data_IF_549571112408
#
_entry.id   IF_549571112408
#
_cell.length_a   1.000
_cell.length_b   1.000
_cell.length_c   1.000
_cell.angle_alpha   90.00
_cell.angle_beta   90.00
_cell.angle_gamma   90.00
#
_symmetry.space_group_name_H-M   'P 1'
#
loop_
_entity.id
_entity.type
_entity.pdbx_description
1 polymer ?
#
# COMPACT_ATOMS: atom_id res chain seq x y z
N UNK A 1 -16.99 51.12 37.41
CA UNK A 1 -15.89 50.07 36.98
C UNK A 1 -14.40 50.68 36.53
N UNK A 2 -13.65 50.58 37.01
CA UNK A 2 -12.37 50.87 37.06
C UNK A 2 -11.93 50.79 35.71
N UNK A 3 -11.44 51.27 35.10
CA UNK A 3 -10.67 50.99 33.47
C UNK A 3 -9.59 50.00 33.63
N UNK A 4 -8.79 49.98 34.62
CA UNK A 4 -7.65 48.73 34.88
C UNK A 4 -7.98 47.25 34.87
N UNK A 5 -9.14 47.91 35.56
CA UNK A 5 -9.81 45.76 35.96
C UNK A 5 -10.93 45.68 34.58
N UNK A 6 -11.10 46.11 33.72
CA UNK A 6 -11.55 46.15 32.75
C UNK A 6 -10.66 45.76 31.29
N UNK A 7 -9.54 46.20 31.31
CA UNK A 7 -8.63 45.79 30.10
C UNK A 7 -7.56 44.88 30.96
N UNK A 8 -7.45 44.30 32.35
CA UNK A 8 -6.85 43.15 32.03
C UNK A 8 -8.22 41.86 32.21
N UNK A 9 -9.01 41.88 32.45
CA UNK A 9 -10.37 40.63 31.74
C UNK A 9 -10.53 40.76 30.49
N UNK A 10 -9.95 41.53 29.46
CA UNK A 10 -9.88 41.61 27.94
C UNK A 10 -8.67 40.63 27.60
N UNK A 11 -7.19 40.67 28.14
CA UNK A 11 -6.10 40.69 28.14
C UNK A 11 -6.18 39.15 28.92
N UNK A 12 -7.30 38.62 29.87
CA UNK A 12 -6.81 37.22 30.33
C UNK A 12 -7.85 36.73 29.23
N UNK A 13 -8.71 37.17 29.12
CA UNK A 13 -10.18 36.73 28.00
C UNK A 13 -9.38 36.33 26.73
N UNK A 14 -8.86 37.37 26.19
CA UNK A 14 -8.24 37.00 24.15
C UNK A 14 -6.75 36.10 24.78
N UNK A 15 -6.03 36.06 25.61
CA UNK A 15 -5.19 35.03 25.82
C UNK A 15 -5.55 33.44 25.91
N UNK A 16 -7.01 33.35 27.30
CA UNK A 16 -7.41 32.18 26.57
C UNK A 16 -8.17 31.85 25.61
N UNK A 17 -8.77 32.45 24.87
CA UNK A 17 -9.39 32.29 23.46
C UNK A 17 -8.06 31.79 22.61
N UNK A 18 -7.01 32.70 22.72
CA UNK A 18 -5.91 32.54 21.62
C UNK A 18 -5.01 31.06 21.94
N UNK A 19 -4.94 30.40 23.04
CA UNK A 19 -5.06 29.03 23.62
C UNK A 19 -5.67 28.09 23.39
N UNK A 20 -7.06 27.94 23.54
CA UNK A 20 -7.65 27.45 22.90
C UNK A 20 -7.92 27.39 21.59
N UNK A 21 -7.52 27.68 20.46
CA UNK A 21 -7.72 28.09 19.26
C UNK A 21 -6.57 27.83 18.61
N UNK A 22 -5.25 28.32 19.25
CA UNK A 22 -4.12 27.59 19.04
C UNK A 22 -3.91 26.13 19.08
N UNK A 23 -4.41 25.30 20.12
CA UNK A 23 -4.39 24.44 20.51
C UNK A 23 -5.36 23.25 20.00
N UNK A 24 -6.56 23.73 19.00
CA UNK A 24 -7.46 22.93 18.61
C UNK A 24 -6.95 22.96 17.17
N UNK A 25 -5.95 24.12 16.79
CA UNK A 25 -5.52 24.39 15.22
C UNK A 25 -4.07 23.05 15.31
N UNK A 26 -3.76 22.68 16.29
CA UNK A 26 -2.32 22.16 16.40
C UNK A 26 -2.92 20.49 16.46
N UNK A 27 -3.78 20.18 16.95
CA UNK A 27 -4.04 18.77 17.40
C UNK A 27 -4.95 18.70 15.57
N UNK A 28 -5.76 19.47 15.20
CA UNK A 28 -6.12 19.40 14.12
C UNK A 28 -5.17 18.97 13.07
N UNK A 29 -3.95 19.35 13.18
CA UNK A 29 -2.86 19.52 12.19
C UNK A 29 -2.29 18.37 12.43
N UNK A 30 -2.34 17.88 13.60
CA UNK A 30 -1.22 16.38 13.79
C UNK A 30 -2.10 15.17 13.17
N UNK A 31 -3.48 15.57 13.77
CA UNK A 31 -4.49 14.30 13.07
C UNK A 31 -4.61 14.41 12.12
N UNK A 32 -4.11 15.51 10.93
CA UNK A 32 -4.02 15.21 9.64
C UNK A 32 -2.74 14.82 9.27
N UNK A 33 -1.70 15.45 9.96
CA UNK A 33 -0.02 14.40 9.16
C UNK A 33 -0.11 12.83 9.11
N UNK A 34 -0.81 12.75 11.09
CA UNK A 34 -0.68 11.33 11.09
C UNK A 34 -1.57 10.52 10.16
N UNK A 35 -3.18 10.93 9.79
CA UNK A 35 -3.65 9.83 8.98
C UNK A 35 -2.48 10.01 7.27
N UNK A 36 -2.08 11.13 6.85
CA UNK A 36 -1.40 11.30 5.95
C UNK A 36 0.12 10.23 6.05
N UNK A 37 0.55 10.13 6.95
CA UNK A 37 1.70 9.20 7.19
C UNK A 37 1.47 8.29 7.36
N UNK A 38 0.41 7.26 8.24
CA UNK A 38 -0.17 6.10 8.12
C UNK A 38 -0.52 5.62 7.16
N UNK A 39 -1.08 6.27 5.65
CA UNK A 39 -1.86 6.23 4.65
C UNK A 39 -0.29 5.67 3.56
N UNK A 40 1.03 6.69 3.83
CA UNK A 40 2.33 6.49 3.24
C UNK A 40 2.91 4.90 3.71
N UNK A 41 3.34 5.34 4.77
CA UNK A 41 4.09 3.93 5.85
C UNK A 41 2.35 2.46 5.00
N UNK A 42 1.32 2.72 5.14
CA UNK A 42 0.75 1.64 4.61
C UNK A 42 1.04 1.10 2.98
N UNK A 43 1.29 2.11 2.05
CA UNK A 43 1.40 1.68 0.40
C UNK A 43 2.59 1.10 0.41
N UNK A 44 3.60 1.90 1.65
CA UNK A 44 5.13 1.53 1.32
C UNK A 44 5.30 -0.13 1.49
N UNK A 45 4.74 -0.33 2.66
CA UNK A 45 4.42 -1.85 3.05
C UNK A 45 3.69 -2.64 2.34
N UNK A 46 2.87 -2.34 1.61
CA UNK A 46 2.08 -2.91 0.21
C UNK A 46 3.31 -2.96 -1.07
N UNK A 47 4.13 -2.23 -1.19
CA UNK A 47 5.16 -2.30 -2.17
C UNK A 47 6.13 -3.05 -1.81
N UNK A 48 6.54 -2.99 -0.65
CA UNK A 48 7.52 -3.80 -0.35
C UNK A 48 7.62 -4.94 -0.52
N UNK A 49 6.25 -5.69 0.30
CA UNK A 49 5.68 -7.26 0.41
C UNK A 49 5.63 -7.64 -1.06
N UNK A 50 4.89 -6.38 -2.15
CA UNK A 50 4.52 -7.34 -3.21
C UNK A 50 5.87 -7.64 -4.35
N UNK A 51 6.77 -6.43 -3.78
CA UNK A 51 8.49 -6.62 -4.55
C UNK A 51 8.99 -7.62 -3.65
N UNK A 52 8.74 -8.34 -2.58
CA UNK A 52 9.46 -9.37 -1.83
C UNK A 52 8.87 -10.85 -2.99
N UNK A 53 7.64 -10.71 -2.88
CA UNK A 53 6.86 -11.77 -3.02
C UNK A 53 7.23 -11.92 -5.26
N UNK A 54 7.54 -10.71 -5.35
CA UNK A 54 7.61 -10.66 -7.01
C UNK A 54 8.91 -11.44 -7.17
N UNK A 55 10.40 -10.59 -6.53
CA UNK A 55 11.57 -11.66 -6.16
C UNK A 55 11.07 -13.13 -5.88
N UNK A 56 10.84 -13.31 -4.93
CA UNK A 56 10.67 -15.01 -4.63
C UNK A 56 9.82 -15.37 -6.28
N UNK A 57 8.70 -14.87 -6.66
CA UNK A 57 8.21 -15.71 -7.12
C UNK A 57 8.79 -16.16 -9.00
N UNK A 58 9.86 -14.97 -9.10
CA UNK A 58 10.71 -15.06 -10.26
C UNK A 58 11.81 -15.94 -10.01
N UNK A 59 12.17 -16.34 -8.45
CA UNK A 59 13.20 -16.97 -8.29
C UNK A 59 12.85 -18.56 -8.07
N UNK A 60 11.77 -18.46 -7.70
CA UNK A 60 10.73 -20.10 -7.71
C UNK A 60 10.49 -20.73 -9.10
N UNK A 61 10.50 -19.40 -10.14
CA UNK A 61 10.18 -20.01 -11.50
C UNK A 61 11.39 -20.48 -12.41
N UNK A 62 12.30 -19.54 -11.87
CA UNK A 62 14.00 -19.91 -12.89
C UNK A 62 14.07 -21.59 -12.30
N UNK A 63 13.91 -21.89 -10.76
CA UNK A 63 13.81 -23.02 -10.28
C UNK A 63 13.09 -24.33 -10.92
N UNK A 64 12.17 -23.97 -11.34
CA UNK A 64 11.55 -24.98 -12.31
C UNK A 64 11.80 -25.45 -13.31
N UNK A 65 12.27 -24.73 -14.19
CA UNK A 65 13.34 -24.73 -15.28
C UNK A 65 14.66 -25.45 -15.06
N UNK A 66 15.47 -25.77 -14.08
CA UNK A 66 16.52 -25.96 -13.67
C UNK A 66 16.09 -26.90 -12.51
N UNK A 67 15.78 -27.96 -12.01
CA UNK A 67 15.37 -28.79 -10.70
C UNK A 67 17.02 -28.72 -10.36
N UNK A 68 18.07 -29.14 -11.10
CA UNK A 68 19.09 -29.26 -10.59
C UNK A 68 20.41 -28.42 -9.28
N UNK A 69 19.45 -27.11 -9.62
CA UNK A 69 19.94 -25.84 -8.91
C UNK A 69 19.14 -25.60 -7.63
N UNK A 70 18.50 -26.53 -6.66
CA UNK A 70 17.97 -26.69 -5.58
C UNK A 70 18.60 -26.03 -4.39
N UNK A 71 19.60 -25.18 -4.54
CA UNK A 71 20.68 -25.17 -3.16
C UNK A 71 20.56 -23.95 -2.69
N UNK A 72 19.16 -23.11 -2.59
CA UNK A 72 19.49 -21.72 -2.16
C UNK A 72 18.49 -21.32 -1.17
N UNK A 73 18.93 -21.06 0.08
CA UNK A 73 18.28 -20.13 1.10
C UNK A 73 18.23 -18.93 0.96
N UNK A 74 17.56 -18.45 -0.39
CA UNK A 74 17.17 -16.77 -0.42
C UNK A 74 15.50 -16.22 -0.27
N UNK A 75 14.69 -17.40 -0.09
CA UNK A 75 13.98 -16.50 -0.55
C UNK A 75 13.17 -15.91 1.13
N UNK A 76 13.24 -14.60 0.40
CA UNK A 76 13.03 -13.67 1.75
C UNK A 76 11.57 -13.28 2.28
N UNK A 77 11.45 -13.17 3.63
CA UNK A 77 9.98 -12.64 3.90
C UNK A 77 10.10 -11.76 4.66
N UNK A 78 11.06 -10.80 5.06
CA UNK A 78 11.24 -10.11 5.80
C UNK A 78 10.27 -8.63 5.85
N UNK A 79 10.00 -8.13 4.98
CA UNK A 79 9.07 -6.94 4.41
C UNK A 79 7.64 -7.42 5.27
N UNK A 80 7.20 -8.78 5.27
CA UNK A 80 6.08 -9.30 5.69
C UNK A 80 6.64 -9.15 7.11
N UNK A 81 7.25 -9.63 8.10
CA UNK A 81 7.72 -9.41 9.21
C UNK A 81 7.31 -8.43 9.66
N UNK A 82 8.07 -7.28 9.18
CA UNK A 82 8.12 -5.86 9.25
C UNK A 82 6.75 -4.91 9.13
N UNK A 83 6.15 -5.36 8.48
CA UNK A 83 5.19 -4.51 8.13
C UNK A 83 3.86 -4.69 7.95
N UNK A 84 3.91 -6.14 8.23
CA UNK A 84 2.21 -6.98 8.68
C UNK A 84 1.82 -6.35 9.84
N UNK A 85 1.91 -5.61 10.82
CA UNK A 85 0.81 -5.10 11.58
C UNK A 85 0.66 -3.28 11.15
N UNK A 86 0.77 -2.61 9.97
CA UNK A 86 0.68 -1.77 9.61
C UNK A 86 -0.56 -1.78 8.45
N UNK A 87 0.01 -3.43 8.08
CA UNK A 87 -1.53 -3.49 7.13
C UNK A 87 -2.83 -3.64 7.26
N UNK A 88 -2.39 -4.89 8.83
CA UNK A 88 -3.91 -5.90 9.08
C UNK A 88 -5.08 -4.86 9.69
N UNK A 89 -4.66 -3.32 9.60
CA UNK A 89 -5.65 -2.44 10.09
C UNK A 89 -6.65 -2.08 8.60
N UNK A 90 -6.04 -1.68 7.58
CA UNK A 90 -6.51 -1.25 6.70
C UNK A 90 -6.51 -1.99 5.10
N UNK A 91 -6.43 -3.46 5.28
CA UNK A 91 -6.51 -4.49 4.56
C UNK A 91 -7.26 -4.81 4.69
N UNK A 92 -8.55 -5.53 3.64
CA UNK A 92 -9.84 -6.03 3.74
C UNK A 92 -9.40 -7.87 4.04
N UNK A 93 -10.20 -8.23 4.79
CA UNK A 93 -9.80 -9.99 4.94
C UNK A 93 -9.67 -11.29 4.17
N UNK A 94 -9.91 -10.94 3.02
CA UNK A 94 -10.15 -11.42 1.77
C UNK A 94 -8.05 -11.40 1.18
N UNK A 95 -8.07 -10.01 1.17
CA UNK A 95 -6.55 -9.52 0.71
C UNK A 95 -5.46 -9.70 1.65
N UNK A 96 -5.91 -9.59 3.06
CA UNK A 96 -5.03 -10.23 4.44
C UNK A 96 -4.39 -12.01 4.31
N UNK A 97 -5.84 -12.46 4.06
CA UNK A 97 -5.40 -13.93 3.63
C UNK A 97 -4.81 -14.29 2.88
N UNK A 98 -5.23 -14.32 1.52
CA UNK A 98 -4.29 -14.25 0.10
C UNK A 98 -2.90 -14.21 0.47
N UNK A 99 -2.27 -12.76 1.13
CA UNK A 99 -0.81 -12.95 1.20
C UNK A 99 -0.37 -13.45 2.07
N UNK A 100 -1.20 -13.50 3.32
CA UNK A 100 -0.98 -14.40 4.74
C UNK A 100 -0.36 -15.98 3.75
N UNK A 101 -1.04 -16.64 3.13
CA UNK A 101 -1.66 -17.74 2.60
C UNK A 101 -0.16 -17.70 0.97
N UNK A 102 0.11 -16.46 0.41
CA UNK A 102 1.67 -16.08 -0.02
C UNK A 102 2.84 -16.27 0.76
N UNK A 103 2.68 -15.77 1.83
CA UNK A 103 4.10 -16.01 2.59
C UNK A 103 3.93 -17.38 3.27
N UNK A 104 2.79 -17.69 3.59
CA UNK A 104 2.95 -19.18 3.78
C UNK A 104 3.80 -20.39 2.53
N UNK A 105 3.34 -20.19 1.73
CA UNK A 105 3.65 -20.90 0.59
C UNK A 105 5.73 -19.90 0.51
N UNK A 106 5.54 -19.19 0.96
CA UNK A 106 7.16 -18.71 0.34
C UNK A 106 8.09 -19.87 1.26
N UNK A 107 7.06 -19.97 2.80
CA UNK A 107 8.00 -20.82 4.00
C UNK A 107 8.05 -22.00 3.57
N UNK A 108 7.02 -22.58 2.61
CA UNK A 108 6.60 -23.96 2.58
C UNK A 108 7.57 -24.02 1.25
N UNK A 109 7.95 -23.27 0.39
CA UNK A 109 8.79 -23.77 -1.21
C UNK A 109 10.38 -24.05 -0.41
N UNK A 110 10.80 -23.10 0.37
CA UNK A 110 11.86 -23.18 1.40
C UNK A 110 11.98 -24.23 2.16
N UNK A 111 11.20 -25.15 2.96
CA UNK A 111 11.23 -26.66 3.41
C UNK A 111 11.34 -27.65 2.17
N UNK A 112 10.47 -27.18 1.16
CA UNK A 112 10.68 -28.33 0.06
C UNK A 112 11.93 -28.12 -0.51
N UNK A 113 12.54 -27.11 -0.58
CA UNK A 113 13.44 -26.54 -1.72
C UNK A 113 15.24 -27.64 -0.55
N UNK A 114 14.98 -26.76 0.74
CA UNK A 114 15.65 -27.94 1.61
C UNK A 114 16.15 -29.31 1.63
N UNK A 115 14.52 -29.96 1.41
CA UNK A 115 14.40 -31.41 1.36
C UNK A 115 14.67 -31.75 -0.01
N UNK A 116 14.86 -31.62 -1.03
CA UNK A 116 15.19 -32.22 -2.21
C UNK A 116 16.30 -31.45 -2.49
N UNK A 117 16.80 -30.47 -2.13
CA UNK A 117 18.21 -29.65 -2.45
C UNK A 117 19.34 -31.08 -2.22
N UNK A 118 19.00 -31.65 -1.80
CA UNK A 118 20.31 -33.06 -1.18
C UNK A 118 20.57 -33.77 -2.31
N UNK A 119 21.65 -34.34 -3.01
CA UNK A 119 22.39 -35.11 -4.14
C UNK A 119 21.77 -36.87 -4.09
N UNK A 120 21.40 -36.95 -5.08
CA UNK A 120 20.75 -38.44 -4.95
C UNK A 120 19.44 -38.57 -4.73
N UNK A 121 18.61 -37.73 -4.50
CA UNK A 121 17.05 -38.17 -4.81
C UNK A 121 16.59 -38.28 -5.81
N UNK A 122 15.18 -39.51 -5.65
CA UNK A 122 14.98 -40.25 -6.87
C UNK A 122 13.86 -38.95 -7.47
N UNK A 123 13.69 -39.01 -8.68
CA UNK A 123 13.40 -38.56 -9.84
C UNK A 123 11.93 -38.03 -9.86
N UNK A 124 11.14 -39.40 -8.64
CA UNK A 124 9.66 -39.22 -8.68
C UNK A 124 9.50 -37.62 -7.31
N UNK A 125 10.16 -38.07 -6.20
CA UNK A 125 10.02 -36.83 -5.47
C UNK A 125 10.73 -35.35 -6.06
N UNK A 126 11.74 -35.51 -7.21
CA UNK A 126 11.91 -34.39 -7.73
C UNK A 126 10.66 -33.74 -8.56
N UNK A 127 9.69 -34.93 -9.20
CA UNK A 127 8.96 -34.74 -10.05
C UNK A 127 7.61 -34.06 -8.93
N UNK A 128 7.58 -34.65 -7.95
CA UNK A 128 6.14 -34.40 -7.28
C UNK A 128 6.57 -33.14 -6.58
N UNK A 129 8.20 -32.51 -6.18
CA UNK A 129 7.90 -31.25 -5.52
C UNK A 129 8.09 -30.43 -6.77
N UNK A 130 8.04 -30.58 -7.93
CA UNK A 130 8.08 -29.22 -8.93
C UNK A 130 6.90 -29.06 -9.34
N UNK A 131 5.65 -30.36 -8.68
CA UNK A 131 4.15 -30.12 -8.88
C UNK A 131 3.78 -28.99 -7.57
N UNK A 132 4.22 -29.42 -6.69
CA UNK A 132 3.58 -28.66 -5.67
C UNK A 132 4.65 -27.35 -5.54
N UNK A 133 5.43 -27.06 -6.14
CA UNK A 133 6.15 -25.89 -6.35
C UNK A 133 5.25 -24.91 -7.10
N UNK A 134 4.95 -25.46 -8.66
CA UNK A 134 3.83 -24.98 -9.09
C UNK A 134 2.61 -24.47 -8.45
N UNK A 135 1.77 -25.25 -7.83
CA UNK A 135 1.21 -24.70 -6.92
C UNK A 135 1.07 -23.42 -6.10
N UNK A 136 2.62 -23.86 -5.14
CA UNK A 136 3.18 -22.94 -4.34
C UNK A 136 2.78 -21.55 -4.62
N UNK A 137 3.79 -21.01 -6.46
CA UNK A 137 3.39 -20.37 -6.96
C UNK A 137 2.37 -19.52 -7.62
N UNK A 138 1.49 -20.14 -8.37
CA UNK A 138 0.36 -19.47 -7.77
C UNK A 138 -0.78 -18.89 -6.39
N UNK A 139 0.27 -19.48 -5.52
CA UNK A 139 -0.46 -18.45 -4.52
C UNK A 139 0.09 -17.60 -4.06
N UNK A 140 1.48 -17.22 -3.98
CA UNK A 140 2.45 -16.16 -4.27
C UNK A 140 1.83 -15.18 -5.15
N UNK A 141 1.44 -15.29 -6.62
CA UNK A 141 1.23 -14.46 -7.40
C UNK A 141 -0.25 -14.08 -7.35
N UNK A 142 -1.26 -14.93 -6.53
CA UNK A 142 -2.88 -14.41 -5.95
C UNK A 142 -2.58 -13.37 -4.82
N UNK A 143 -1.21 -13.85 -4.17
CA UNK A 143 -1.03 -12.52 -2.89
C UNK A 143 -0.36 -11.44 -3.16
N UNK A 144 0.71 -11.36 -4.45
CA UNK A 144 1.34 -9.76 -4.77
C UNK A 144 0.07 -9.44 -5.63
N UNK A 145 -0.70 -10.25 -6.65
CA UNK A 145 -2.31 -9.57 -7.16
C UNK A 145 -3.30 -8.72 -6.68
N UNK A 146 -3.26 -9.31 -5.34
CA UNK A 146 -4.20 -9.00 -3.70
C UNK A 146 -4.03 -7.50 -3.14
N UNK A 147 -1.79 -7.06 -3.44
CA UNK A 147 -1.55 -5.84 -3.35
C UNK A 147 -1.80 -4.73 -4.35
N UNK A 148 -1.79 -5.08 -5.44
CA UNK A 148 -1.89 -4.26 -7.04
C UNK A 148 -2.98 -3.13 -6.31
N UNK A 149 -4.19 -3.33 -6.39
CA UNK A 149 -5.10 -1.53 -5.57
C UNK A 149 -4.58 -1.05 -4.34
N UNK A 150 -3.41 -1.35 -3.87
CA UNK A 150 -3.39 -0.64 -3.02
C UNK A 150 -2.07 0.30 -3.19
N UNK A 151 -1.29 -0.41 -3.82
CA UNK A 151 0.23 0.28 -4.46
C UNK A 151 0.12 1.52 -5.78
N UNK A 152 -1.22 1.29 -6.45
CA UNK A 152 -1.40 1.56 -7.54
C UNK A 152 -2.13 3.04 -6.66
N UNK A 153 -1.65 4.39 -6.81
CA UNK A 153 -2.21 5.81 -6.32
C UNK A 153 -2.82 5.56 -7.48
N UNK A 154 -4.63 5.70 -6.54
CA UNK A 154 -6.04 6.30 -7.51
C UNK A 154 -5.33 7.53 -8.34
N UNK A 155 -5.76 7.23 -9.22
CA UNK A 155 -5.48 8.77 -10.03
C UNK A 155 -6.45 9.29 -9.55
N UNK A 156 -5.90 10.45 -9.01
CA UNK A 156 -6.87 11.38 -7.66
C UNK A 156 -7.75 12.03 -9.26
N UNK A 157 -9.39 11.38 -8.93
CA UNK A 157 -10.11 11.80 -9.36
C UNK A 157 -9.89 13.59 -9.41
N UNK A 158 -9.59 13.83 -10.47
CA UNK A 158 -9.50 15.38 -10.84
C UNK A 158 -10.80 16.10 -10.85
N UNK A 159 -10.95 16.73 -9.89
CA UNK A 159 -12.34 17.31 -9.19
C UNK A 159 -11.64 18.36 -10.26
N UNK A 160 -12.75 18.87 -10.85
CA UNK A 160 -12.94 20.02 -11.11
C UNK A 160 -12.10 20.52 -12.82
N UNK A 161 -12.90 19.78 -14.01
CA UNK A 161 -13.05 20.43 -15.12
C UNK A 161 -14.45 20.91 -15.04
N UNK A 162 -14.38 22.12 -14.30
CA UNK A 162 -15.27 23.09 -14.79
C UNK A 162 -15.53 23.35 -15.92
N UNK A 163 -16.98 23.36 -16.46
CA UNK A 163 -17.22 23.00 -17.93
C UNK A 163 -17.11 24.43 -18.55
N UNK A 164 -16.23 24.77 -19.37
CA UNK A 164 -15.76 26.43 -20.34
C UNK A 164 -17.22 26.41 -20.91
N UNK A 165 -17.48 27.48 -19.88
CA UNK A 165 -18.90 28.61 -20.17
C UNK A 165 -19.04 28.92 -21.81
N UNK A 166 -19.96 28.32 -22.05
CA UNK A 166 -20.29 28.29 -23.88
C UNK A 166 -19.70 29.68 -24.20
N UNK A 167 -19.41 30.15 -24.93
CA UNK A 167 -18.91 31.70 -25.39
C UNK A 167 -20.36 31.95 -25.95
N UNK A 168 -21.11 32.75 -25.33
CA UNK A 168 -22.27 33.76 -25.66
C UNK A 168 -21.87 33.65 -27.18
N UNK A 169 -23.33 33.78 -28.54
CA UNK A 169 -23.36 33.93 -29.77
C UNK A 169 -23.60 35.39 -29.54
N UNK A 170 -22.55 36.31 -30.50
CA UNK A 170 -22.50 37.78 -30.75
C UNK A 170 -23.58 37.75 -31.54
N UNK A 171 -24.05 38.23 -31.22
CA UNK A 171 -25.92 39.09 -32.26
C UNK A 171 -24.92 40.23 -33.32
N UNK A 172 -24.98 39.45 -34.64
CA UNK A 172 -24.68 40.62 -35.88
C UNK A 172 -25.84 41.23 -35.65
N UNK A 173 -25.59 42.77 -35.41
CA UNK A 173 -27.03 43.74 -35.68
C UNK A 173 -26.21 44.07 -37.00
N UNK A 174 -27.53 43.46 -38.27
CA UNK A 174 -27.45 44.35 -39.29
C UNK A 174 -27.69 45.96 -39.58
N UNK A 175 -26.63 46.30 -40.38
CA UNK A 175 -26.86 47.93 -40.49
C UNK A 175 -28.02 47.66 -41.57
N UNK A 176 -29.39 48.54 -41.53
CA UNK A 176 -29.79 48.79 -42.82
C UNK A 176 -29.27 50.48 -42.75
N UNK A 177 -28.83 50.61 -44.60
CA UNK A 177 -28.99 51.70 -45.26
C UNK A 177 -29.73 52.19 -46.30
N UNK A 178 -30.35 52.86 -46.18
CA UNK A 178 -31.49 53.40 -47.32
C UNK A 178 -30.63 54.31 -48.35
#
# INVERSE_FOLDING_TARGET
>A
MDVPVFTALIGVGGSLMGAIVGGCLTMYANFFLNRHRERAEFRMGCRLIAGELEENQLFLSALLETPRLWKYDELATEAWKEHRHVLAPYLPSEAWSNVEWAVQAVHRARVLMATVGEEGQPEEMINAATKLLSELLEKIATGRTSLKPYIQKTKTRTIGSTPHRAARPQTTRAGSTT
#
